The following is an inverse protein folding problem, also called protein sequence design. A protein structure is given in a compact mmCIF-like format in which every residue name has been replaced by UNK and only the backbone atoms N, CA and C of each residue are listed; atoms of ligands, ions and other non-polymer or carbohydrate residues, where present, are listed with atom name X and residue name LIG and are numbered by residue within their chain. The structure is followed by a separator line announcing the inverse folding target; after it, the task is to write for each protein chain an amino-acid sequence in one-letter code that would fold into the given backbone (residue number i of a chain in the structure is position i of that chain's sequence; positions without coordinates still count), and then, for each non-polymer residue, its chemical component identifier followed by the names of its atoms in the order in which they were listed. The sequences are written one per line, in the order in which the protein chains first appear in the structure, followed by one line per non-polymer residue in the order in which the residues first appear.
data_IF_001984439312
#
_entry.id   IF_001984439312
#
_cell.length_a   1.000
_cell.length_b   1.000
_cell.length_c   1.000
_cell.angle_alpha   90.00
_cell.angle_beta   90.00
_cell.angle_gamma   90.00
#
_symmetry.space_group_name_H-M   'P 1'
#
loop_
_entity.id
_entity.type
_entity.pdbx_description
1 polymer ?
#
# COMPACT_ATOMS: atom_id res chain seq x y z
N UNK A 1 9.98 -16.28 -23.49
CA UNK A 1 9.84 -14.80 -22.62
C UNK A 1 11.08 -15.32 -21.84
N UNK A 2 11.13 -14.37 -21.13
CA UNK A 2 12.01 -14.09 -19.99
C UNK A 2 11.74 -13.61 -18.79
N UNK A 3 11.81 -13.95 -17.50
CA UNK A 3 10.89 -13.58 -16.74
C UNK A 3 11.96 -13.39 -15.65
N UNK A 4 12.07 -12.29 -14.98
CA UNK A 4 12.91 -12.07 -13.91
C UNK A 4 12.19 -12.14 -12.53
N UNK A 5 12.55 -12.62 -11.55
CA UNK A 5 12.39 -12.98 -10.35
C UNK A 5 12.80 -11.96 -9.22
N UNK A 6 12.36 -11.02 -8.53
CA UNK A 6 12.56 -10.63 -6.93
C UNK A 6 11.80 -10.56 -5.58
N UNK A 7 12.15 -11.13 -4.70
CA UNK A 7 11.72 -11.01 -3.53
C UNK A 7 11.94 -10.02 -2.44
N UNK A 8 11.50 -10.03 -1.16
CA UNK A 8 11.93 -9.75 0.21
C UNK A 8 12.23 -10.96 0.67
N UNK A 9 12.99 -10.59 1.72
CA UNK A 9 14.36 -11.60 2.18
C UNK A 9 13.57 -12.32 3.66
N UNK A 10 12.34 -12.04 3.98
CA UNK A 10 11.66 -12.94 4.82
C UNK A 10 11.34 -14.11 4.25
N UNK A 11 11.60 -15.43 5.31
CA UNK A 11 11.36 -16.84 4.37
C UNK A 11 9.65 -17.21 3.62
N UNK A 12 8.89 -16.64 4.45
CA UNK A 12 7.15 -16.99 3.52
C UNK A 12 7.63 -15.85 1.93
N UNK A 13 8.40 -14.91 2.20
CA UNK A 13 8.35 -14.41 0.79
C UNK A 13 9.25 -15.07 -0.34
N UNK A 14 10.38 -15.13 0.04
CA UNK A 14 11.52 -16.55 -0.32
C UNK A 14 10.90 -17.87 -0.77
N UNK A 15 10.16 -18.00 -0.34
CA UNK A 15 9.12 -19.81 -0.68
C UNK A 15 8.56 -19.42 -1.58
N UNK A 16 7.52 -18.00 -1.34
CA UNK A 16 6.36 -17.77 -2.57
C UNK A 16 7.19 -17.66 -4.08
N UNK A 17 8.18 -16.58 -3.71
CA UNK A 17 9.05 -16.49 -5.15
C UNK A 17 9.48 -18.13 -5.24
N UNK A 18 10.31 -18.35 -4.97
CA UNK A 18 10.65 -20.09 -5.12
C UNK A 18 9.14 -21.12 -6.04
N UNK A 19 8.05 -20.33 -5.60
CA UNK A 19 7.14 -21.13 -6.00
C UNK A 19 6.60 -20.39 -7.25
N UNK A 20 6.61 -19.61 -7.76
CA UNK A 20 6.31 -18.57 -8.70
C UNK A 20 7.52 -19.10 -10.00
N UNK A 21 8.91 -19.13 -9.07
CA UNK A 21 9.77 -19.31 -10.25
C UNK A 21 9.47 -20.86 -10.86
N UNK A 22 9.08 -21.61 -10.23
CA UNK A 22 9.14 -22.99 -10.60
C UNK A 22 7.83 -23.16 -11.15
N UNK A 23 6.56 -22.38 -11.21
CA UNK A 23 5.60 -22.05 -12.02
C UNK A 23 5.91 -21.87 -13.25
N UNK A 24 5.86 -21.01 -13.07
CA UNK A 24 7.13 -20.25 -14.62
C UNK A 24 7.67 -21.36 -15.33
N UNK A 25 8.68 -21.90 -14.47
CA UNK A 25 9.84 -22.94 -14.93
C UNK A 25 8.35 -24.14 -15.90
N UNK A 26 7.75 -24.70 -15.19
CA UNK A 26 7.12 -25.45 -15.67
C UNK A 26 6.34 -25.27 -17.02
N UNK A 27 6.05 -23.89 -16.89
CA UNK A 27 5.00 -23.40 -18.68
C UNK A 27 6.23 -22.97 -19.48
N UNK A 28 7.77 -23.84 -19.14
CA UNK A 28 8.28 -23.08 -20.44
C UNK A 28 9.04 -22.05 -20.62
N UNK A 29 8.70 -21.20 -19.07
CA UNK A 29 9.30 -19.81 -19.33
C UNK A 29 11.23 -19.52 -18.51
N UNK A 30 11.57 -18.87 -19.50
CA UNK A 30 12.91 -19.06 -19.03
C UNK A 30 12.77 -17.77 -17.71
N UNK A 31 13.66 -18.48 -16.62
CA UNK A 31 13.41 -17.35 -15.10
C UNK A 31 14.91 -17.50 -15.04
N UNK A 32 14.74 -15.71 -14.64
CA UNK A 32 15.88 -15.38 -14.20
C UNK A 32 16.17 -15.03 -12.34
N UNK A 33 16.81 -15.22 -11.64
CA UNK A 33 16.55 -14.94 -10.50
C UNK A 33 17.67 -13.71 -10.15
N UNK A 34 16.94 -12.31 -9.26
CA UNK A 34 17.58 -11.32 -8.38
C UNK A 34 18.46 -11.90 -7.38
N UNK A 35 19.66 -11.50 -7.76
CA UNK A 35 20.79 -12.21 -6.88
C UNK A 35 20.67 -12.20 -5.38
N UNK A 36 19.98 -11.29 -4.76
CA UNK A 36 19.27 -11.45 -3.35
C UNK A 36 18.57 -12.81 -2.97
N UNK A 37 17.51 -12.71 -3.87
CA UNK A 37 16.55 -13.88 -3.94
C UNK A 37 17.85 -15.40 -4.31
N UNK A 38 18.60 -14.95 -5.18
CA UNK A 38 18.82 -16.30 -5.34
C UNK A 38 19.94 -16.74 -4.27
N UNK A 39 20.79 -16.09 -3.83
CA UNK A 39 21.44 -16.10 -2.67
C UNK A 39 20.57 -16.77 -1.29
N UNK A 40 19.75 -16.46 -1.39
CA UNK A 40 18.73 -16.92 -0.32
C UNK A 40 18.30 -18.10 -0.56
N UNK A 41 18.31 -19.09 -1.67
CA UNK A 41 17.78 -20.44 -2.15
C UNK A 41 19.33 -21.35 -2.71
N UNK A 42 20.35 -20.56 -2.28
CA UNK A 42 21.97 -20.87 -2.70
C UNK A 42 22.24 -20.88 -3.85
N UNK A 43 21.84 -20.43 -4.79
CA UNK A 43 22.17 -20.39 -6.57
C UNK A 43 22.75 -18.77 -6.65
N UNK A 44 23.58 -18.56 -8.05
CA UNK A 44 23.83 -17.43 -8.59
C UNK A 44 22.55 -16.92 -9.00
N UNK A 45 22.67 -15.60 -8.47
CA UNK A 45 21.64 -14.42 -9.61
C UNK A 45 22.05 -13.76 -10.29
N UNK A 46 21.25 -12.62 -10.53
CA UNK A 46 21.78 -11.39 -11.61
C UNK A 46 21.60 -10.41 -10.71
N UNK A 47 22.25 -8.97 -10.71
CA UNK A 47 22.32 -8.20 -9.89
C UNK A 47 20.56 -7.49 -10.76
N UNK A 48 19.81 -6.70 -9.79
CA UNK A 48 18.49 -6.28 -10.40
C UNK A 48 18.83 -5.32 -11.98
N UNK A 49 19.87 -4.83 -11.71
CA UNK A 49 20.23 -3.36 -12.38
C UNK A 49 20.61 -3.93 -14.13
N UNK A 50 21.22 -5.02 -13.94
CA UNK A 50 21.61 -5.98 -15.09
C UNK A 50 20.78 -7.36 -15.57
N UNK A 51 19.67 -7.69 -14.83
CA UNK A 51 18.77 -8.12 -15.46
C UNK A 51 18.13 -7.83 -16.48
N UNK A 52 17.85 -8.22 -17.99
CA UNK A 52 17.41 -8.49 -19.21
C UNK A 52 16.26 -9.20 -19.48
N UNK A 53 14.93 -8.37 -18.64
CA UNK A 53 13.79 -9.58 -18.77
C UNK A 53 12.67 -8.93 -19.75
N UNK A 54 11.84 -9.52 -19.97
CA UNK A 54 10.59 -9.15 -20.31
C UNK A 54 9.63 -8.63 -19.48
N UNK A 55 9.64 -9.27 -18.24
CA UNK A 55 8.66 -9.00 -16.90
C UNK A 55 9.41 -9.34 -16.10
N UNK A 56 9.72 -8.43 -15.15
CA UNK A 56 9.98 -8.35 -13.92
C UNK A 56 8.74 -9.10 -12.28
N UNK A 57 8.68 -10.16 -12.10
CA UNK A 57 7.98 -10.93 -11.29
C UNK A 57 8.62 -10.38 -9.90
N UNK A 58 7.28 -9.34 -9.19
CA UNK A 58 8.24 -8.83 -7.75
C UNK A 58 7.26 -9.62 -6.85
N UNK A 59 7.75 -10.33 -6.02
CA UNK A 59 7.08 -10.97 -4.94
C UNK A 59 7.16 -10.72 -3.25
N UNK A 60 6.08 -10.40 -2.55
CA UNK A 60 6.27 -9.54 -1.60
C UNK A 60 5.17 -8.89 -1.13
N UNK A 61 5.62 -7.56 -0.33
CA UNK A 61 4.33 -6.53 0.12
C UNK A 61 4.63 -5.41 -0.68
N UNK A 62 4.29 -3.91 -0.54
CA UNK A 62 4.59 -2.93 -1.06
C UNK A 62 5.36 -2.34 -0.96
N UNK A 63 6.08 -2.75 0.29
CA UNK A 63 7.43 -2.07 0.94
C UNK A 63 8.41 -2.98 -0.20
N UNK A 64 8.23 -4.12 -0.31
CA UNK A 64 9.24 -5.07 -1.61
C UNK A 64 9.26 -4.36 -2.70
N UNK A 65 7.91 -4.35 -3.37
CA UNK A 65 7.81 -3.22 -4.87
C UNK A 65 8.70 -2.18 -4.51
N UNK A 66 8.22 -1.27 -3.65
CA UNK A 66 8.89 0.18 -3.94
C UNK A 66 10.14 -0.20 -3.83
N UNK A 67 10.83 -0.33 -2.90
CA UNK A 67 12.55 -0.90 -2.28
C UNK A 67 12.70 -0.79 -4.04
N UNK A 68 11.78 -2.22 -4.97
CA UNK A 68 12.61 -3.00 -5.91
C UNK A 68 12.85 -1.79 -7.31
N UNK A 69 11.40 -1.02 -7.06
CA UNK A 69 11.54 0.01 -7.81
C UNK A 69 12.56 1.33 -7.60
N UNK A 70 13.56 1.68 -6.42
CA UNK A 70 13.96 2.55 -6.17
C UNK A 70 15.37 1.74 -6.84
N UNK A 71 15.39 0.72 -6.06
CA UNK A 71 17.17 -0.34 -7.24
C UNK A 71 16.89 -0.14 -8.50
N UNK A 72 15.57 -0.38 -9.24
CA UNK A 72 15.73 -0.58 -10.57
C UNK A 72 15.83 1.00 -11.39
N UNK A 73 15.43 1.84 -10.60
CA UNK A 73 15.83 3.21 -10.95
C UNK A 73 15.78 3.74 -12.06
N UNK A 74 16.20 4.13 -13.11
CA UNK A 74 15.48 4.83 -14.63
C UNK A 74 15.04 3.62 -15.68
N UNK A 75 15.65 2.34 -15.31
CA UNK A 75 15.35 1.45 -15.55
C UNK A 75 14.10 0.81 -16.41
N UNK A 76 13.14 0.51 -17.27
CA UNK A 76 11.60 1.03 -17.73
C UNK A 76 11.27 -0.76 -17.91
N UNK A 77 12.04 -1.84 -16.86
CA UNK A 77 11.71 -3.42 -17.35
C UNK A 77 10.13 -3.21 -16.67
N UNK A 78 8.86 -4.21 -17.37
CA UNK A 78 7.73 -4.01 -16.96
C UNK A 78 7.69 -5.13 -15.60
N UNK A 79 7.40 -4.39 -14.37
CA UNK A 79 6.94 -5.03 -13.28
C UNK A 79 6.07 -5.63 -12.65
N UNK A 80 5.47 -7.28 -12.72
CA UNK A 80 4.39 -7.95 -12.20
C UNK A 80 4.53 -8.07 -10.55
N UNK A 81 4.14 -7.22 -9.96
CA UNK A 81 3.93 -7.04 -8.19
C UNK A 81 2.86 -8.47 -8.05
N UNK A 82 3.42 -9.27 -6.80
CA UNK A 82 2.65 -10.60 -6.55
C UNK A 82 3.09 -10.66 -5.22
N UNK A 83 1.49 -10.82 -4.46
CA UNK A 83 1.34 -10.45 -3.21
C UNK A 83 2.20 -11.53 -2.70
N UNK A 84 2.81 -11.59 -1.68
CA UNK A 84 3.40 -12.92 -0.76
C UNK A 84 2.14 -12.91 0.11
N UNK A 85 2.13 -14.19 0.64
CA UNK A 85 1.27 -15.09 1.82
C UNK A 85 0.92 -14.37 2.46
N UNK A 86 -0.12 -13.58 3.04
CA UNK A 86 -0.14 -12.51 4.25
C UNK A 86 -0.34 -11.09 4.66
N UNK A 87 0.19 -10.97 3.34
CA UNK A 87 0.49 -9.35 2.93
C UNK A 87 -0.89 -8.72 2.19
N UNK A 88 -0.87 -7.51 2.83
CA UNK A 88 -2.21 -6.53 2.08
C UNK A 88 -1.59 -6.20 0.82
N UNK A 89 -2.34 -6.01 0.14
CA UNK A 89 -1.73 -5.38 -1.22
C UNK A 89 -2.47 -4.78 -1.98
N UNK A 90 -2.27 -3.51 -2.47
CA UNK A 90 -3.18 -1.93 -2.60
C UNK A 90 -2.46 -2.01 -4.42
N UNK A 91 -1.03 -2.36 -4.64
CA UNK A 91 -0.54 -2.48 -5.82
C UNK A 91 -0.61 -3.62 -6.77
N UNK A 92 -1.24 -4.88 -6.48
CA UNK A 92 -1.16 -6.02 -6.45
C UNK A 92 -2.29 -6.41 -7.05
N UNK A 93 -2.16 -6.90 -8.34
CA UNK A 93 -3.47 -7.75 -8.78
C UNK A 93 -3.60 -9.27 -8.80
N UNK A 94 -2.38 -10.19 -8.37
CA UNK A 94 -2.11 -11.21 -8.39
C UNK A 94 -1.37 -11.88 -6.71
N UNK A 95 -2.11 -12.98 -5.93
CA UNK A 95 -1.08 -13.20 -5.18
C UNK A 95 -0.28 -14.87 -5.58
N UNK A 96 0.58 -14.92 -4.47
CA UNK A 96 1.58 -16.51 -5.10
C UNK A 96 0.52 -17.77 -4.94
N UNK A 97 -0.44 -17.41 -4.24
CA UNK A 97 -1.28 -18.34 -4.01
C UNK A 97 -2.44 -18.48 -5.32
N UNK A 98 -2.72 -16.98 -5.83
CA UNK A 98 -3.30 -17.68 -7.62
C UNK A 98 -2.36 -17.54 -8.27
N UNK A 99 -0.75 -17.73 -8.42
CA UNK A 99 0.05 -16.85 -9.37
C UNK A 99 -0.61 -18.16 -10.75
N UNK A 100 -0.62 -19.17 -10.31
CA UNK A 100 -0.63 -20.72 -11.46
C UNK A 100 -1.65 -20.15 -11.99
N UNK A 101 -3.19 -19.58 -12.10
CA UNK A 101 -3.90 -18.70 -12.96
C UNK A 101 -3.49 -17.86 -13.53
N UNK A 102 -2.23 -17.53 -13.09
CA UNK A 102 -2.04 -15.92 -14.15
C UNK A 102 -0.56 -16.22 -15.01
N UNK A 103 -0.19 -17.30 -14.30
CA UNK A 103 0.66 -17.93 -15.45
C UNK A 103 0.40 -17.79 -16.90
N UNK A 104 -0.47 -18.28 -17.43
CA UNK A 104 -1.16 -18.67 -18.58
C UNK A 104 -1.23 -17.07 -19.28
N UNK A 105 -2.25 -16.47 -18.42
CA UNK A 105 -2.26 -14.91 -19.12
C UNK A 105 -1.56 -14.12 -19.23
N UNK A 106 -0.05 -14.07 -18.65
CA UNK A 106 1.65 -14.30 -19.08
C UNK A 106 1.94 -14.30 -20.03
N UNK A 107 1.75 -15.94 -20.43
CA UNK A 107 2.67 -16.57 -21.37
C UNK A 107 1.73 -16.14 -22.60
N UNK A 108 0.52 -16.41 -22.65
CA UNK A 108 -0.23 -15.79 -23.70
C UNK A 108 -0.37 -14.44 -23.80
N UNK A 109 0.47 -13.58 -23.49
CA UNK A 109 0.91 -12.25 -23.49
C UNK A 109 -1.02 -11.22 -22.92
N UNK A 110 -2.00 -11.84 -22.69
CA UNK A 110 -3.13 -11.26 -22.02
C UNK A 110 -2.96 -10.38 -20.79
N UNK A 111 -2.43 -9.18 -21.37
CA UNK A 111 -1.85 -8.48 -19.88
C UNK A 111 -1.42 -6.91 -20.98
N UNK A 112 -0.95 -6.33 -20.55
CA UNK A 112 -1.13 -4.81 -21.00
C UNK A 112 0.19 -3.82 -19.90
N UNK A 113 0.60 -3.06 -20.49
CA UNK A 113 0.83 -1.86 -19.45
C UNK A 113 0.54 -0.59 -18.80
N UNK A 114 0.49 -0.51 -17.48
CA UNK A 114 -0.35 0.31 -17.03
C UNK A 114 1.41 1.17 -16.48
N UNK A 115 1.38 2.57 -17.31
CA UNK A 115 2.10 3.43 -16.35
C UNK A 115 1.76 4.42 -15.55
N UNK A 116 2.73 4.27 -14.67
CA UNK A 116 2.58 5.37 -13.20
C UNK A 116 3.62 6.46 -13.19
N UNK A 117 3.28 7.74 -13.00
CA UNK A 117 3.72 8.31 -12.95
C UNK A 117 5.03 7.93 -11.74
N UNK A 118 6.18 8.92 -11.83
CA UNK A 118 6.89 8.54 -10.59
C UNK A 118 7.58 10.26 -10.14
N UNK A 119 7.54 11.05 -9.53
CA UNK A 119 8.18 12.05 -9.15
C UNK A 119 9.79 11.84 -8.82
N UNK A 120 10.86 13.17 -9.51
CA UNK A 120 11.84 13.34 -9.58
C UNK A 120 12.16 15.10 -8.83
N UNK A 121 13.43 14.61 -7.82
CA UNK A 121 13.67 15.57 -7.26
C UNK A 121 14.89 15.94 -6.69
N UNK A 122 15.06 17.62 -7.00
CA UNK A 122 16.59 18.20 -6.83
C UNK A 122 16.71 18.67 -5.34
N UNK A 123 17.44 18.31 -4.84
CA UNK A 123 17.64 18.56 -3.41
C UNK A 123 19.37 19.32 -3.28
N UNK A 124 19.82 20.02 -2.57
CA UNK A 124 21.10 20.49 -2.86
C UNK A 124 22.18 20.15 -3.41
N UNK A 125 21.81 20.38 -4.89
CA UNK A 125 22.88 19.76 -6.35
C UNK A 125 22.88 18.68 -6.68
N UNK A 126 22.05 17.67 -6.05
CA UNK A 126 21.86 16.53 -6.12
C UNK A 126 20.54 15.92 -6.47
N UNK A 127 20.66 14.96 -7.70
CA UNK A 127 19.34 13.96 -8.16
C UNK A 127 18.60 13.39 -7.24
N UNK A 128 17.13 12.75 -6.53
CA UNK A 128 16.84 12.08 -5.90
C UNK A 128 16.77 10.42 -6.61
N UNK A 129 16.53 9.58 -6.12
CA UNK A 129 15.89 8.15 -6.93
C UNK A 129 14.83 8.59 -7.24
N UNK A 130 13.93 8.21 -8.45
CA UNK A 130 13.11 8.25 -8.52
C UNK A 130 11.27 7.48 -7.83
N UNK A 131 10.54 8.57 -7.68
CA UNK A 131 10.10 8.01 -6.22
C UNK A 131 8.21 7.62 -6.85
N UNK A 132 7.42 6.71 -6.53
CA UNK A 132 6.50 6.15 -7.09
C UNK A 132 5.15 6.72 -6.19
N UNK A 133 5.30 6.92 -4.74
CA UNK A 133 4.41 7.62 -4.44
C UNK A 133 4.40 8.88 -3.60
N UNK A 134 5.14 9.27 -2.49
CA UNK A 134 5.58 10.70 -2.24
C UNK A 134 6.68 10.93 -2.00
N UNK A 135 7.08 12.18 -2.04
CA UNK A 135 8.35 12.86 -0.94
C UNK A 135 7.41 13.29 0.75
N UNK A 136 8.29 13.47 1.64
CA UNK A 136 7.74 13.15 2.82
C UNK A 136 8.67 14.36 3.27
N UNK A 137 8.07 15.57 3.67
CA UNK A 137 9.24 16.25 4.13
C UNK A 137 9.20 17.30 5.88
N UNK A 138 9.95 16.32 6.61
CA UNK A 138 9.60 16.40 8.00
C UNK A 138 10.99 16.24 8.51
N UNK A 139 10.79 17.44 9.62
CA UNK A 139 11.96 17.60 10.92
C UNK A 139 12.19 16.40 11.41
N UNK A 140 13.44 16.18 11.89
CA UNK A 140 14.51 14.76 11.90
C UNK A 140 13.97 14.56 13.39
N UNK A 141 13.32 15.27 14.41
CA UNK A 141 12.60 15.49 15.81
C UNK A 141 11.21 15.47 15.44
N UNK A 142 10.59 14.54 16.16
CA UNK A 142 8.79 15.07 16.19
C UNK A 142 8.43 15.74 17.09
N UNK A 143 7.59 16.38 16.82
CA UNK A 143 7.36 17.57 17.78
C UNK A 143 7.84 18.95 17.64
N UNK A 144 8.09 18.94 16.17
CA UNK A 144 8.81 20.34 16.09
C UNK A 144 8.10 20.66 14.51
N UNK A 145 7.88 21.90 14.14
CA UNK A 145 7.28 22.34 13.06
C UNK A 145 8.86 22.71 11.72
N UNK A 146 8.17 22.55 10.80
CA UNK A 146 8.66 22.96 9.70
C UNK A 146 8.00 24.35 9.35
N UNK A 147 8.56 25.45 8.69
CA UNK A 147 8.30 26.48 7.87
C UNK A 147 8.80 26.70 6.38
N UNK A 148 7.95 26.77 5.38
CA UNK A 148 8.27 26.72 4.00
C UNK A 148 7.52 27.82 3.52
N UNK A 149 7.77 28.54 1.99
CA UNK A 149 7.12 28.83 0.98
C UNK A 149 6.74 27.64 -0.14
N UNK A 150 5.70 27.70 -0.71
CA UNK A 150 5.81 27.04 -1.71
C UNK A 150 5.55 27.93 -2.55
N UNK A 151 6.38 27.25 -4.20
CA UNK A 151 5.97 27.91 -5.41
C UNK A 151 6.01 27.17 -6.66
N UNK A 152 5.00 27.52 -7.38
CA UNK A 152 4.49 26.78 -8.47
C UNK A 152 4.86 27.41 -9.76
N UNK A 153 5.67 26.99 -10.80
CA UNK A 153 6.33 27.45 -12.07
C UNK A 153 6.40 28.77 -11.23
N UNK A 154 7.97 28.88 -10.43
CA UNK A 154 8.58 29.75 -9.86
C UNK A 154 8.08 30.77 -9.35
N UNK A 155 6.76 30.96 -8.85
CA UNK A 155 5.76 32.19 -8.38
C UNK A 155 5.10 31.40 -6.82
N UNK A 156 5.72 32.68 -6.32
CA UNK A 156 5.13 32.44 -4.68
C UNK A 156 3.75 31.66 -4.73
N UNK A 157 3.13 30.96 -3.84
CA UNK A 157 1.86 30.50 -4.13
C UNK A 157 1.49 30.64 -2.48
N UNK A 158 2.20 30.02 -1.46
CA UNK A 158 2.08 30.33 0.02
C UNK A 158 2.99 30.23 0.42
N UNK A 159 3.07 30.55 2.18
CA UNK A 159 4.18 30.47 2.73
C UNK A 159 2.96 29.56 4.40
N UNK A 160 3.50 28.54 4.63
CA UNK A 160 3.23 27.85 5.71
C UNK A 160 4.06 27.22 7.05
N UNK A 161 3.83 26.99 8.35
CA UNK A 161 4.55 26.02 9.27
C UNK A 161 3.29 25.26 9.43
N UNK A 162 3.92 24.13 9.93
CA UNK A 162 3.11 22.78 9.88
C UNK A 162 4.11 21.51 10.21
N UNK A 163 3.77 20.52 10.81
CA UNK A 163 4.23 19.41 10.94
C UNK A 163 5.86 18.63 9.87
N UNK A 164 4.87 18.88 8.84
CA UNK A 164 5.24 18.18 7.62
C UNK A 164 4.74 19.01 6.11
N UNK A 165 5.32 18.36 4.90
CA UNK A 165 4.95 18.85 3.95
C UNK A 165 5.13 17.11 2.64
N UNK A 166 3.76 17.08 2.31
CA UNK A 166 3.85 15.40 1.08
C UNK A 166 3.37 15.95 -0.05
N UNK A 167 4.35 15.39 -0.51
CA UNK A 167 4.16 15.92 -2.31
C UNK A 167 3.90 14.55 -2.92
N UNK A 168 2.49 14.34 -3.42
CA UNK A 168 1.99 12.81 -3.96
C UNK A 168 1.89 12.42 -5.11
N UNK A 169 2.06 11.77 -5.93
CA UNK A 169 1.59 10.85 -7.44
C UNK A 169 0.30 10.77 -6.84
N UNK A 170 -0.63 10.43 -8.22
CA UNK A 170 -2.14 9.76 -7.59
C UNK A 170 -2.02 8.03 -7.48
N UNK A 171 -0.80 7.39 -7.52
CA UNK A 171 -0.12 5.91 -6.78
C UNK A 171 -0.08 6.53 -5.08
N UNK A 172 0.40 6.95 -4.97
CA UNK A 172 0.88 7.61 -3.78
C UNK A 172 -0.29 8.06 -2.75
N UNK A 173 -1.56 8.48 -3.43
CA UNK A 173 -2.53 8.84 -2.71
C UNK A 173 -3.33 8.00 -2.03
N UNK A 174 -3.01 7.01 -2.16
CA UNK A 174 -4.09 5.98 -0.91
C UNK A 174 -2.73 5.66 0.12
N UNK A 175 -1.47 5.78 0.00
CA UNK A 175 -0.33 5.37 0.78
C UNK A 175 -0.08 6.85 2.19
N UNK A 176 0.75 7.36 2.79
CA UNK A 176 1.02 8.32 3.27
C UNK A 176 0.00 9.49 3.38
N UNK A 177 -0.20 9.90 2.25
CA UNK A 177 -1.11 11.24 1.69
C UNK A 177 -2.99 10.84 2.35
N UNK A 178 -3.25 9.48 2.09
CA UNK A 178 -4.34 9.53 2.34
C UNK A 178 -4.72 9.41 4.15
N UNK A 179 -3.69 9.20 4.89
CA UNK A 179 -3.71 9.20 6.44
C UNK A 179 -3.72 10.41 7.15
N UNK A 180 -3.42 11.24 5.89
CA UNK A 180 -2.82 12.91 6.20
C UNK A 180 -4.09 13.45 6.16
N UNK A 181 -5.27 12.96 5.49
CA UNK A 181 -6.12 13.24 4.97
C UNK A 181 -6.15 14.60 3.73
N UNK A 182 -5.18 13.59 2.94
CA UNK A 182 -5.55 13.96 1.74
C UNK A 182 -6.62 13.41 0.79
N UNK A 183 -6.89 13.88 -0.28
CA UNK A 183 -7.91 13.22 -1.57
C UNK A 183 -7.26 12.15 -2.17
N UNK A 184 -8.10 10.55 -2.40
CA UNK A 184 -7.60 10.20 -3.05
C UNK A 184 -8.01 10.25 -4.62
N UNK A 185 -6.66 9.78 -5.40
CA UNK A 185 -6.93 10.11 -6.59
C UNK A 185 -6.99 8.71 -7.47
N UNK A 186 -7.74 8.73 -8.57
CA UNK A 186 -7.62 7.56 -9.29
C UNK A 186 -6.34 8.05 -10.65
N UNK A 187 -5.78 6.75 -10.14
CA UNK A 187 -4.56 6.59 -11.64
C UNK A 187 -5.70 6.34 -12.99
N UNK A 188 -5.09 6.61 -14.01
CA UNK A 188 -3.57 7.28 -13.96
C UNK A 188 -3.69 9.00 -14.03
N UNK A 189 -4.50 9.28 -13.50
CA UNK A 189 -4.70 11.26 -13.74
C UNK A 189 -3.08 11.69 -13.84
N UNK A 190 -2.91 12.44 -14.54
CA UNK A 190 -2.18 13.97 -14.85
C UNK A 190 -1.62 14.86 -13.70
N UNK A 191 -1.75 14.28 -12.55
CA UNK A 191 -1.67 15.41 -11.57
C UNK A 191 -0.92 15.00 -10.02
N UNK A 192 -0.36 15.78 -9.50
CA UNK A 192 0.19 15.82 -8.13
C UNK A 192 -0.42 16.09 -6.70
N UNK A 193 -0.59 15.65 -5.80
CA UNK A 193 -0.90 16.11 -4.55
C UNK A 193 -0.02 16.62 -3.55
N UNK A 194 -0.63 17.91 -2.86
CA UNK A 194 0.83 18.57 -2.35
C UNK A 194 -0.16 18.75 -0.61
N UNK A 195 0.12 18.21 0.17
CA UNK A 195 -0.31 17.97 1.69
C UNK A 195 0.14 18.69 2.53
N UNK A 196 -0.11 19.75 3.22
CA UNK A 196 0.54 20.38 4.89
C UNK A 196 0.05 18.97 5.56
N UNK A 197 0.99 18.50 6.38
CA UNK A 197 0.85 17.63 7.84
C UNK A 197 0.27 18.75 8.82
N UNK A 198 -0.80 18.42 9.35
CA UNK A 198 -1.15 19.73 10.68
C UNK A 198 -0.75 21.01 10.44
N UNK A 199 -1.10 21.43 9.51
CA UNK A 199 -0.78 22.79 9.21
C UNK A 199 -1.31 24.46 10.60
N UNK A 200 -0.43 25.11 10.76
CA UNK A 200 -0.58 25.84 11.91
C UNK A 200 -1.86 26.90 11.06
N UNK A 201 -2.12 26.72 9.70
CA UNK A 201 -3.03 27.60 8.69
C UNK A 201 -4.63 26.66 8.91
N UNK A 202 -5.40 26.81 9.88
CA UNK A 202 -6.51 25.54 9.86
C UNK A 202 -7.43 25.77 8.64
N UNK A 203 -7.31 26.70 7.71
CA UNK A 203 -8.15 26.80 5.85
C UNK A 203 -6.70 26.14 5.11
N UNK A 204 -6.05 25.44 5.44
CA UNK A 204 -4.89 24.72 4.47
C UNK A 204 -5.79 23.32 4.12
N UNK A 205 -5.82 23.41 2.86
CA UNK A 205 -6.63 22.37 2.69
C UNK A 205 -5.18 21.76 1.21
N UNK A 206 -5.60 20.06 0.80
CA UNK A 206 -4.37 19.22 -0.16
C UNK A 206 -4.59 20.24 -1.03
N UNK A 207 -3.78 20.90 -1.85
CA UNK A 207 -3.87 21.11 -3.23
C UNK A 207 -3.70 20.26 -4.27
N UNK A 208 -4.10 20.11 -5.40
CA UNK A 208 -4.37 19.00 -6.64
C UNK A 208 -3.99 20.19 -8.17
N UNK A 209 -2.67 19.85 -8.51
CA UNK A 209 -2.29 20.86 -9.52
C UNK A 209 -1.60 19.76 -11.01
N UNK A 210 -1.52 20.14 -12.01
CA UNK A 210 -1.16 19.24 -12.93
C UNK A 210 0.40 18.62 -12.94
N UNK A 211 0.38 17.34 -12.70
CA UNK A 211 1.49 17.11 -12.69
C UNK A 211 2.57 17.38 -13.99
N UNK A 212 2.54 17.99 -15.03
CA UNK A 212 3.65 18.65 -15.83
C UNK A 212 4.16 20.00 -15.21
N UNK A 213 3.75 20.36 -13.55
CA UNK A 213 4.21 21.64 -13.08
C UNK A 213 5.26 21.32 -12.36
N UNK A 214 6.20 22.47 -12.39
CA UNK A 214 7.38 22.63 -11.15
C UNK A 214 7.01 22.74 -9.92
N UNK A 215 7.30 22.03 -8.97
CA UNK A 215 7.40 22.48 -7.67
C UNK A 215 8.18 22.87 -6.88
N UNK A 216 8.38 23.99 -6.01
CA UNK A 216 9.17 24.30 -5.75
C UNK A 216 9.12 24.68 -4.18
N UNK A 217 9.90 23.28 -3.10
CA UNK A 217 9.36 23.94 -1.56
C UNK A 217 10.67 24.99 -0.91
N UNK A 218 10.67 26.27 -1.21
CA UNK A 218 11.58 27.35 -0.70
C UNK A 218 11.55 27.25 0.92
N UNK A 219 12.56 28.37 1.30
CA UNK A 219 12.78 29.03 3.07
C UNK A 219 12.08 27.89 3.94
N UNK A 220 12.78 26.50 3.17
CA UNK A 220 12.91 25.51 4.43
C UNK A 220 13.40 25.61 5.65
N UNK A 221 12.65 25.79 6.99
CA UNK A 221 13.37 26.09 8.12
C UNK A 221 12.49 25.76 9.34
N UNK A 222 13.36 24.89 10.23
CA UNK A 222 13.02 24.66 11.48
C UNK A 222 14.75 24.61 12.49
N UNK A 223 14.43 24.44 13.56
CA UNK A 223 15.05 23.88 14.88
C UNK A 223 15.85 23.18 14.66
N UNK A 224 15.52 21.87 14.21
CA UNK A 224 16.11 20.58 13.70
C UNK A 224 16.53 20.27 12.45
N UNK A 225 17.28 19.78 12.57
CA UNK A 225 17.78 19.10 10.95
C UNK A 225 16.14 18.53 10.25
N UNK A 226 15.76 19.07 8.81
CA UNK A 226 15.04 18.44 8.23
C UNK A 226 15.27 17.66 7.23
N UNK A 227 14.24 16.35 7.43
CA UNK A 227 14.66 15.07 6.16
C UNK A 227 13.53 15.20 5.25
N UNK A 228 14.17 14.43 4.36
CA UNK A 228 12.89 14.55 3.27
C UNK A 228 13.24 12.68 2.74
N UNK A 229 12.26 11.97 3.19
CA UNK A 229 11.94 10.92 2.76
C UNK A 229 11.16 10.93 1.86
N UNK A 230 11.63 9.53 0.98
CA UNK A 230 11.75 9.11 -0.36
C UNK A 230 10.65 8.18 -0.17
N UNK A 231 9.40 7.51 -0.90
CA UNK A 231 8.40 6.77 -0.55
C UNK A 231 8.43 5.90 0.86
N UNK A 232 8.98 6.35 1.88
CA UNK A 232 8.32 5.92 3.20
C UNK A 232 10.25 5.07 3.30
N UNK A 233 11.35 5.20 2.56
CA UNK A 233 12.30 3.87 1.92
C UNK A 233 13.79 4.62 2.77
N UNK A 234 13.87 5.84 2.10
CA UNK A 234 14.88 6.10 1.97
C UNK A 234 14.90 7.90 2.63
N UNK A 235 16.06 7.79 3.40
CA UNK A 235 15.56 9.38 4.23
C UNK A 235 16.91 10.10 4.28
N UNK A 236 16.61 11.02 3.33
CA UNK A 236 18.13 12.07 3.38
C UNK A 236 18.06 13.60 4.40
N UNK A 237 18.90 14.03 5.19
CA UNK A 237 18.91 15.20 5.48
C UNK A 237 19.02 16.44 4.47
N UNK A 238 18.29 17.61 4.45
CA UNK A 238 18.56 18.38 3.82
C UNK A 238 19.36 19.64 4.25
N UNK A 239 20.51 19.67 3.53
CA UNK A 239 21.48 20.92 4.15
C UNK A 239 21.31 22.35 3.50
N UNK A 240 20.09 22.41 2.60
CA UNK A 240 19.77 23.44 1.71
C UNK A 240 18.63 24.03 2.04
N UNK A 241 17.76 24.71 1.45
CA UNK A 241 16.51 25.38 2.17
C UNK A 241 15.40 25.18 1.15
N UNK A 242 15.59 24.26 -0.15
CA UNK A 242 14.85 24.76 -1.59
C UNK A 242 14.84 23.12 -1.55
N UNK A 243 13.56 22.46 -2.13
CA UNK A 243 13.87 21.72 -2.59
C UNK A 243 12.56 21.74 -4.01
N UNK A 244 13.43 21.30 -5.05
CA UNK A 244 12.57 21.27 -6.92
C UNK A 244 12.13 19.59 -6.90
N UNK A 245 10.87 19.70 -7.14
CA UNK A 245 9.87 18.70 -7.41
C UNK A 245 8.64 18.69 -8.40
N UNK A 246 9.13 17.84 -9.99
CA UNK A 246 8.73 17.27 -10.93
C UNK A 246 8.37 16.41 -11.14
N UNK A 247 7.37 15.87 -12.01
CA UNK A 247 7.36 14.62 -12.46
C UNK A 247 8.16 13.57 -13.45
N UNK A 248 9.17 13.07 -13.34
CA UNK A 248 10.08 11.96 -14.22
C UNK A 248 9.58 12.01 -15.41
N UNK A 249 10.60 11.80 -16.27
CA UNK A 249 9.93 11.02 -18.07
C UNK A 249 10.10 10.08 -17.76
N UNK A 250 10.76 9.27 -16.70
CA UNK A 250 10.75 7.70 -16.31
C UNK A 250 9.38 7.27 -15.64
N UNK A 251 8.36 6.64 -15.80
CA UNK A 251 7.37 6.31 -15.10
C UNK A 251 7.29 4.95 -14.62
N UNK A 252 7.17 4.05 -14.17
CA UNK A 252 7.17 2.71 -13.90
C UNK A 252 5.99 2.11 -14.45
N UNK A 253 6.77 0.86 -14.89
CA UNK A 253 5.54 0.26 -15.93
C UNK A 253 5.00 -0.47 -15.22
N UNK A 254 3.88 -1.28 -15.15
CA UNK A 254 3.02 -2.46 -14.24
C UNK A 254 1.91 -3.42 -15.29
N UNK A 255 2.58 -4.43 -15.20
CA UNK A 255 1.76 -5.44 -15.64
C UNK A 255 1.00 -5.40 -15.40
N UNK A 256 -0.47 -5.17 -16.16
CA UNK A 256 -1.94 -5.15 -15.44
C UNK A 256 -2.72 -6.67 -16.13
N UNK A 257 -3.62 -7.07 -15.58
CA UNK A 257 -4.43 -7.87 -16.03
C UNK A 257 -5.59 -7.37 -16.53
N UNK A 258 -6.43 -7.91 -17.43
CA UNK A 258 -7.94 -7.29 -17.29
C UNK A 258 -8.60 -7.50 -16.11
N UNK A 259 -9.82 -6.81 -15.97
CA UNK A 259 -10.12 -6.39 -15.10
C UNK A 259 -11.05 -7.23 -14.42
N UNK A 260 -11.80 -8.03 -15.10
CA UNK A 260 -12.19 -9.51 -15.17
C UNK A 260 -11.77 -10.69 -14.92
N UNK A 261 -10.15 -10.83 -15.25
CA UNK A 261 -9.43 -11.65 -14.93
C UNK A 261 -8.85 -11.47 -13.34
N UNK A 262 -8.62 -10.41 -13.28
CA UNK A 262 -7.68 -9.61 -11.77
C UNK A 262 -9.21 -10.23 -10.50
N UNK A 263 -10.62 -10.13 -11.17
CA UNK A 263 -11.81 -10.19 -10.31
C UNK A 263 -11.66 -11.92 -10.23
N UNK A 264 -11.51 -12.61 -10.95
CA UNK A 264 -11.22 -13.82 -11.24
C UNK A 264 -9.75 -14.48 -10.73
N UNK A 265 -8.59 -14.02 -10.37
CA UNK A 265 -7.43 -13.91 -9.67
C UNK A 265 -7.93 -13.52 -8.05
N UNK A 266 -8.68 -12.82 -7.88
CA UNK A 266 -8.63 -12.24 -6.52
C UNK A 266 -10.21 -13.13 -6.00
N UNK A 267 -10.34 -14.10 -7.19
CA UNK A 267 -11.90 -15.06 -6.85
C UNK A 267 -12.21 -15.64 -5.89
N UNK A 268 -11.89 -15.63 -4.22
CA UNK A 268 -12.50 -15.76 -3.21
C UNK A 268 -12.03 -14.66 -1.83
N UNK A 269 -11.39 -14.00 -2.45
CA UNK A 269 -10.70 -13.01 -1.00
C UNK A 269 -11.60 -11.39 -1.02
N UNK A 270 -11.82 -10.69 -2.23
CA UNK A 270 -12.72 -9.56 -2.30
C UNK A 270 -13.99 -9.76 -3.03
N UNK A 271 -14.89 -10.72 -2.91
CA UNK A 271 -16.04 -11.33 -2.90
C UNK A 271 -16.97 -11.07 -1.76
N UNK A 272 -16.00 -10.32 -0.51
CA UNK A 272 -16.69 -10.03 0.80
C UNK A 272 -16.08 -8.31 1.18
N UNK A 273 -15.32 -8.16 0.54
CA UNK A 273 -14.99 -6.32 1.03
C UNK A 273 -15.57 -4.97 0.37
N UNK A 274 -15.87 -5.29 -1.36
CA UNK A 274 -16.72 -4.90 -1.81
C UNK A 274 -17.98 -4.83 -1.51
N UNK A 275 -18.48 -6.13 -0.63
CA UNK A 275 -19.93 -6.50 -0.23
C UNK A 275 -19.76 -5.67 1.15
N UNK A 276 -18.27 -5.76 1.60
CA UNK A 276 -18.20 -5.14 3.29
C UNK A 276 -18.96 -3.56 2.95
N UNK A 277 -18.36 -2.96 2.25
CA UNK A 277 -19.02 -1.48 1.19
C UNK A 277 -19.79 -0.98 1.43
N UNK A 278 -20.47 -1.90 0.29
CA UNK A 278 -21.83 -1.67 0.27
C UNK A 278 -22.74 -2.35 1.09
N UNK A 279 -22.79 -3.29 1.68
CA UNK A 279 -23.65 -4.09 2.96
C UNK A 279 -23.53 -2.86 3.70
N UNK A 280 -22.25 -2.62 3.95
CA UNK A 280 -22.08 -1.06 5.56
C UNK A 280 -22.95 -0.21 4.94
N UNK A 281 -23.34 0.29 3.28
CA UNK A 281 -24.41 1.38 3.36
C UNK A 281 -25.63 1.25 3.68
N UNK A 282 -26.14 0.25 3.15
CA UNK A 282 -27.76 -0.30 3.69
C UNK A 282 -27.82 -0.61 5.23
N UNK A 283 -26.42 -0.82 5.76
CA UNK A 283 -27.42 -0.96 7.39
C UNK A 283 -27.31 0.25 8.15
N UNK A 284 -28.67 -0.06 8.83
CA UNK A 284 -28.94 0.88 10.24
C UNK A 284 -27.67 1.76 10.90
N UNK A 285 -27.77 3.23 11.15
CA UNK A 285 -26.56 3.81 11.60
C UNK A 285 -26.05 3.04 12.78
N UNK A 286 -26.73 2.30 13.76
CA UNK A 286 -26.43 1.60 14.99
C UNK A 286 -25.32 0.81 14.80
N UNK A 287 -25.98 -0.42 13.57
CA UNK A 287 -25.40 -1.50 12.96
C UNK A 287 -23.91 -0.89 12.59
N UNK A 288 -23.73 -0.27 11.79
CA UNK A 288 -23.03 0.84 11.27
C UNK A 288 -22.06 1.24 12.58
N UNK A 289 -22.20 1.71 13.19
CA UNK A 289 -21.48 2.19 14.41
C UNK A 289 -20.72 1.10 15.59
N UNK A 290 -21.53 0.22 15.39
CA UNK A 290 -21.03 -1.26 16.33
C UNK A 290 -20.04 -2.03 15.22
N UNK A 291 -19.79 -2.14 14.17
CA UNK A 291 -19.21 -2.52 13.16
C UNK A 291 -17.95 -1.56 13.31
N UNK A 292 -17.89 -0.68 13.56
CA UNK A 292 -16.35 0.29 13.34
C UNK A 292 -16.05 0.12 14.68
N UNK A 293 -16.85 0.16 15.68
CA UNK A 293 -16.48 -0.23 17.39
C UNK A 293 -15.43 -1.56 16.83
N UNK A 294 -15.66 -2.24 16.83
CA UNK A 294 -15.66 -3.75 16.37
C UNK A 294 -14.12 -4.05 15.62
N UNK A 295 -14.18 -3.10 14.60
CA UNK A 295 -13.14 -3.06 13.59
C UNK A 295 -11.75 -2.56 14.50
N UNK A 296 -11.94 -1.72 15.61
CA UNK A 296 -10.80 -1.52 16.57
C UNK A 296 -10.66 -2.30 17.83
N UNK A 297 -11.33 -3.40 17.85
CA UNK A 297 -10.90 -4.31 18.41
C UNK A 297 -11.23 -5.35 18.29
N UNK A 298 -10.10 -6.60 18.88
CA UNK A 298 -9.83 -7.42 18.33
C UNK A 298 -11.22 -8.81 18.83
N UNK A 299 -11.62 -8.60 20.25
CA UNK A 299 -13.16 -8.96 20.05
C UNK A 299 -13.53 -8.41 21.19
N UNK A 300 -14.54 -8.34 21.82
CA UNK A 300 -15.60 -7.53 22.72
C UNK A 300 -16.55 -8.10 22.92
N UNK A 301 -17.06 -7.67 23.87
CA UNK A 301 -17.96 -8.64 24.74
C UNK A 301 -19.29 -7.68 24.82
N UNK A 302 -20.45 -8.03 24.78
CA UNK A 302 -21.31 -7.36 23.78
C UNK A 302 -21.44 -5.98 25.45
N UNK A 303 -20.96 -6.07 26.41
CA UNK A 303 -20.94 -4.99 27.44
C UNK A 303 -19.88 -3.98 27.31
N UNK A 304 -18.85 -4.33 26.74
CA UNK A 304 -18.05 -3.71 26.08
C UNK A 304 -18.47 -2.91 24.64
N UNK A 305 -18.93 -2.96 24.05
CA UNK A 305 -19.46 -3.11 22.64
C UNK A 305 -20.73 -1.99 23.65
N UNK A 306 -21.55 -1.96 24.43
CA UNK A 306 -22.53 -0.88 24.76
C UNK A 306 -21.40 0.29 25.81
N UNK A 307 -20.60 0.25 26.41
CA UNK A 307 -19.91 0.98 26.59
C UNK A 307 -19.28 1.84 26.18
N UNK A 308 -18.35 1.43 24.85
CA UNK A 308 -17.48 2.05 23.24
C UNK A 308 -18.62 3.05 22.57
N UNK A 309 -19.66 2.18 22.70
CA UNK A 309 -20.62 2.86 21.80
C UNK A 309 -21.55 3.70 22.44
N UNK A 310 -21.83 3.42 23.18
CA UNK A 310 -22.70 4.63 24.39
C UNK A 310 -24.21 4.17 23.77
N UNK A 311 -24.38 3.02 22.97
CA UNK A 311 -25.69 2.69 22.99
C UNK A 311 -26.03 1.77 24.08
N UNK A 312 -28.03 1.67 24.00
CA UNK A 312 -28.71 1.06 24.84
C UNK A 312 -28.61 -0.41 24.47
N UNK A 313 -28.62 -1.04 25.81
CA UNK A 313 -28.28 -2.94 25.37
C UNK A 313 -29.50 -3.58 24.40
N UNK A 314 -30.36 -3.14 24.70
CA UNK A 314 -31.52 -3.40 23.07
C UNK A 314 -30.63 -3.18 21.68
N UNK A 315 -30.49 -1.85 21.72
CA UNK A 315 -29.63 -1.48 20.29
C UNK A 315 -28.65 -2.12 19.79
N UNK A 316 -27.75 -2.35 20.49
CA UNK A 316 -26.40 -3.24 20.78
C UNK A 316 -26.78 -4.68 19.93
N UNK A 317 -27.78 -5.02 20.78
CA UNK A 317 -28.47 -6.62 20.37
C UNK A 317 -28.88 -6.76 18.98
N UNK A 318 -29.94 -5.45 19.04
CA UNK A 318 -30.77 -5.47 17.42
C UNK A 318 -29.40 -5.68 16.27
N UNK A 319 -28.69 -4.38 16.46
CA UNK A 319 -27.08 -4.09 15.49
C UNK A 319 -26.49 -5.76 15.63
N UNK A 320 -25.94 -6.31 16.85
CA UNK A 320 -25.04 -7.51 16.46
C UNK A 320 -26.09 -8.90 15.45
N UNK A 321 -27.45 -8.82 15.88
CA UNK A 321 -28.35 -9.86 15.05
C UNK A 321 -28.20 -9.58 13.61
N UNK A 322 -28.55 -7.76 13.13
CA UNK A 322 -28.25 -7.94 12.18
C UNK A 322 -26.98 -7.89 11.67
N UNK A 323 -25.41 -7.42 12.61
CA UNK A 323 -24.74 -8.07 11.78
C UNK A 323 -24.09 -9.32 11.81
N UNK A 324 -24.54 -10.14 12.10
CA UNK A 324 -24.46 -11.68 12.63
C UNK A 324 -25.53 -12.33 11.01
N UNK A 325 -26.45 -11.84 10.94
CA UNK A 325 -27.09 -12.03 9.62
C UNK A 325 -26.22 -12.12 8.51
N UNK A 326 -25.90 -10.89 8.54
CA UNK A 326 -25.33 -10.29 7.39
C UNK A 326 -24.06 -10.97 6.76
N UNK A 327 -23.01 -11.94 8.12
CA UNK A 327 -22.01 -12.67 7.78
C UNK A 327 -20.80 -11.71 8.65
N UNK A 328 -21.19 -10.63 8.81
CA UNK A 328 -20.06 -9.12 8.91
C UNK A 328 -19.42 -9.29 10.30
N UNK A 329 -20.25 -9.91 11.20
CA UNK A 329 -19.81 -10.13 12.68
C UNK A 329 -19.98 -11.48 13.28
N UNK A 330 -19.10 -12.83 14.26
CA UNK A 330 -19.44 -13.87 14.39
C UNK A 330 -19.49 -14.02 15.75
N UNK A 331 -20.20 -14.54 16.47
CA UNK A 331 -20.24 -14.71 18.10
C UNK A 331 -19.09 -16.22 18.55
N UNK A 332 -18.21 -15.88 19.21
CA UNK A 332 -17.71 -16.85 20.14
C UNK A 332 -18.53 -17.17 21.60
N UNK A 333 -18.03 -18.44 22.14
CA UNK A 333 -18.27 -18.85 23.75
C UNK A 333 -16.71 -18.23 24.01
N UNK A 334 -17.02 -17.67 25.40
CA UNK A 334 -15.50 -17.16 25.97
C UNK A 334 -15.15 -18.37 26.93
N UNK A 335 -13.62 -18.71 26.66
CA UNK A 335 -13.08 -19.83 27.73
C UNK A 335 -13.31 -19.60 29.15
N UNK A 336 -13.54 -18.10 29.53
CA UNK A 336 -13.26 -18.12 30.88
C UNK A 336 -14.41 -17.91 31.35
N UNK A 337 -15.91 -17.33 31.00
CA UNK A 337 -17.03 -17.35 31.55
C UNK A 337 -18.17 -17.63 30.33
N UNK A 338 -18.46 -18.93 30.42
CA UNK A 338 -19.47 -19.69 29.03
C UNK A 338 -20.77 -18.86 28.94
N UNK A 339 -21.18 -17.89 29.92
CA UNK A 339 -22.47 -17.51 29.99
C UNK A 339 -22.21 -15.83 28.68
N UNK A 340 -21.19 -15.59 28.32
CA UNK A 340 -20.36 -14.07 28.08
C UNK A 340 -19.76 -14.93 26.28
N UNK A 341 -20.91 -14.19 25.13
CA UNK A 341 -20.57 -14.11 24.08
C UNK A 341 -19.25 -12.87 23.69
N UNK A 342 -18.67 -13.61 22.94
CA UNK A 342 -17.24 -12.63 22.67
C UNK A 342 -17.86 -12.77 20.94
N UNK A 343 -17.91 -11.34 20.58
CA UNK A 343 -18.29 -10.63 19.31
C UNK A 343 -16.73 -10.35 18.66
N UNK A 344 -16.59 -10.57 17.21
CA UNK A 344 -15.88 -9.89 16.45
C UNK A 344 -15.77 -9.88 15.00
N UNK A 345 -15.32 -8.92 14.13
CA UNK A 345 -15.13 -9.10 12.66
C UNK A 345 -14.81 -10.48 12.29
N UNK A 346 -15.30 -11.24 11.35
CA UNK A 346 -15.66 -12.39 10.52
C UNK A 346 -13.97 -11.88 9.44
N UNK A 347 -12.74 -12.17 10.12
CA UNK A 347 -11.43 -12.06 9.29
C UNK A 347 -11.32 -13.47 8.80
N UNK A 348 -10.79 -13.49 7.93
CA UNK A 348 -10.94 -15.07 7.09
C UNK A 348 -10.15 -16.12 7.38
N UNK A 349 -9.12 -15.96 8.79
CA UNK A 349 -8.01 -16.76 9.03
C UNK A 349 -8.04 -17.92 9.90
N UNK A 350 -9.13 -18.23 10.42
CA UNK A 350 -9.23 -19.74 10.95
C UNK A 350 -10.53 -20.27 10.44
N UNK A 351 -10.14 -21.01 9.45
CA UNK A 351 -11.04 -22.44 9.19
C UNK A 351 -10.10 -23.45 9.29
N UNK A 352 -9.08 -23.55 9.27
CA UNK A 352 -8.15 -24.54 9.29
C UNK A 352 -7.12 -25.01 10.21
N UNK A 353 -7.87 -25.18 11.26
CA UNK A 353 -6.99 -25.93 12.51
C UNK A 353 -8.04 -27.30 12.62
N UNK A 354 -7.45 -28.75 12.25
CA UNK A 354 -8.11 -30.13 13.07
C UNK A 354 -8.03 -29.85 14.45
N UNK A 355 -9.27 -30.06 14.76
CA UNK A 355 -9.66 -30.85 15.75
C UNK A 355 -8.55 -31.71 16.64
N UNK A 356 -8.43 -31.16 18.51
CA UNK A 356 -7.06 -32.27 18.40
C UNK A 356 -7.87 -33.23 19.10
N UNK A 357 -7.26 -34.77 18.26
CA UNK A 357 -7.91 -35.51 18.76
C UNK A 357 -7.86 -36.20 19.99
N UNK A 358 -9.19 -36.05 20.59
CA UNK A 358 -9.36 -36.46 22.08
C UNK A 358 -9.38 -38.11 21.96
N UNK A 359 -8.79 -38.66 21.40
CA UNK A 359 -8.74 -40.49 21.83
C UNK A 359 -6.74 -40.68 22.10
N UNK A 360 -6.16 -40.73 23.08
CA UNK A 360 -5.53 -41.72 23.77
C UNK A 360 -4.76 -40.96 24.97
#
# INVERSE_FOLDING_TARGET
MRVGIASGQASAMVEDATQVAQLLTDAGVEVELEEGLAAAVGSTGTPLRKMSVDVLAVVGSDHTLLNTLLRLGKRSSPVLPVASRGQPGFLFDVSAASFEEAVEDLVARRWSIERRARLHITMDGAESPLILNEIAIFPRTSAILIGYSLHLEGEPFWKDMSDGLIISTPTGSTAYAMSVGGPVVVSPAPVMTVIAVNSANPARRPLIVPDSMTLEVKDISSRVTVDVIFDGQVRRPLRGKSIQVTRSTNDALFVKFPEERVAALHGKLLKKIEVFESVAQDLPPSAKLVLKVLEYGEQLSQREIIEETKLPARTVRHALSILISEGLVMKKLSLRDSRQGLFRLTNPRKKDEPAPDTRK
#
